data_IF_273315281525
#
_entry.id   IF_273315281525
#
_cell.length_a   1.000
_cell.length_b   1.000
_cell.length_c   1.000
_cell.angle_alpha   90.00
_cell.angle_beta   90.00
_cell.angle_gamma   90.00
#
_symmetry.space_group_name_H-M   'P 1'
#
loop_
_entity.id
_entity.type
_entity.pdbx_description
1 polymer ?
#
# COMPACT_ATOMS: atom_id res chain seq x y z
N UNK A 1 7.97 -52.28 -11.83
CA UNK A 1 8.74 -50.86 -10.66
C UNK A 1 7.59 -49.86 -11.22
N UNK A 2 7.26 -49.41 -10.12
CA UNK A 2 5.61 -48.49 -10.11
C UNK A 2 6.42 -47.30 -9.78
N UNK A 3 5.39 -46.30 -10.51
CA UNK A 3 5.30 -45.16 -10.36
C UNK A 3 6.64 -43.80 -11.26
N UNK A 4 6.89 -43.94 -12.12
CA UNK A 4 7.32 -42.71 -12.85
C UNK A 4 5.68 -41.51 -12.79
N UNK A 5 5.80 -40.16 -12.53
CA UNK A 5 5.43 -38.91 -12.42
C UNK A 5 3.45 -39.36 -12.21
N UNK A 6 3.80 -38.80 -11.31
CA UNK A 6 2.00 -38.84 -10.64
C UNK A 6 2.30 -36.92 -10.28
N UNK A 7 2.42 -35.74 -11.18
CA UNK A 7 1.42 -34.91 -11.18
C UNK A 7 2.17 -33.28 -10.10
N UNK A 8 3.20 -32.88 -10.50
CA UNK A 8 2.64 -31.37 -11.40
C UNK A 8 1.48 -30.93 -10.29
N UNK A 9 1.84 -30.83 -9.29
CA UNK A 9 0.95 -29.61 -8.02
C UNK A 9 2.04 -29.13 -7.20
N UNK A 10 2.44 -28.16 -7.67
CA UNK A 10 2.19 -27.19 -6.94
C UNK A 10 2.85 -25.81 -8.01
N UNK A 11 1.74 -25.72 -8.39
CA UNK A 11 1.60 -24.41 -8.92
C UNK A 11 2.07 -23.17 -7.67
N UNK A 12 3.44 -23.03 -7.69
CA UNK A 12 3.80 -22.38 -6.76
C UNK A 12 2.94 -20.77 -7.13
N UNK A 13 2.07 -20.51 -6.50
CA UNK A 13 1.57 -18.85 -7.43
C UNK A 13 2.26 -17.93 -6.49
N UNK A 14 3.70 -17.77 -7.22
CA UNK A 14 4.33 -16.25 -7.41
C UNK A 14 3.30 -15.61 -8.47
N UNK A 15 2.20 -15.17 -7.77
CA UNK A 15 1.86 -14.10 -8.14
C UNK A 15 2.96 -13.01 -8.44
N UNK A 16 2.78 -12.57 -10.02
CA UNK A 16 3.96 -11.43 -10.63
C UNK A 16 2.85 -10.21 -10.50
N UNK A 17 3.10 -9.74 -9.08
CA UNK A 17 2.49 -8.90 -8.92
C UNK A 17 3.09 -8.06 -8.21
N UNK A 18 3.09 -6.29 -8.35
CA UNK A 18 3.71 -5.22 -7.55
C UNK A 18 3.62 -5.70 -5.45
N UNK A 19 4.42 -5.25 -4.80
CA UNK A 19 4.62 -5.43 -3.01
C UNK A 19 4.63 -4.22 -2.90
N UNK A 20 4.29 -3.81 -1.74
CA UNK A 20 5.04 -2.60 -0.97
C UNK A 20 6.05 -2.32 -0.80
N UNK A 21 6.67 -3.38 -0.97
CA UNK A 21 8.45 -3.35 -0.73
C UNK A 21 8.82 -2.64 -2.12
N UNK A 22 8.35 -3.11 -3.29
CA UNK A 22 8.54 -2.19 -4.70
C UNK A 22 8.34 -1.39 -4.17
N UNK A 23 7.29 -0.54 -3.71
CA UNK A 23 6.83 1.00 -3.83
C UNK A 23 7.93 1.43 -2.91
N UNK A 24 7.93 1.07 -1.91
CA UNK A 24 9.41 1.39 -0.65
C UNK A 24 10.42 1.78 -1.23
N UNK A 25 10.38 0.39 -2.44
CA UNK A 25 12.11 0.67 -2.71
C UNK A 25 11.92 1.73 -4.07
N UNK A 26 11.07 1.69 -4.94
CA UNK A 26 10.66 3.31 -5.57
C UNK A 26 10.71 4.51 -5.28
N UNK A 27 9.99 4.47 -4.09
CA UNK A 27 10.58 5.90 -3.16
C UNK A 27 11.98 5.96 -2.75
N UNK A 28 12.63 5.08 -2.30
CA UNK A 28 13.98 5.11 -1.81
C UNK A 28 15.15 5.58 -3.33
N UNK A 29 14.26 5.17 -4.49
CA UNK A 29 15.21 5.66 -5.88
C UNK A 29 15.16 6.77 -6.27
N UNK A 30 13.70 7.64 -5.20
CA UNK A 30 13.00 8.87 -6.10
C UNK A 30 12.08 8.61 -6.94
N UNK A 31 11.89 7.47 -7.69
CA UNK A 31 10.91 7.41 -8.34
C UNK A 31 9.18 7.15 -8.25
N UNK A 32 9.03 8.43 -7.38
CA UNK A 32 7.85 9.01 -7.33
C UNK A 32 6.32 8.14 -8.00
N UNK A 33 6.65 8.44 -9.49
CA UNK A 33 5.87 7.94 -10.46
C UNK A 33 5.15 6.16 -9.99
N UNK A 34 6.63 5.50 -10.22
CA UNK A 34 6.42 4.08 -10.25
C UNK A 34 5.90 3.65 -8.32
N UNK A 35 6.45 4.44 -7.78
CA UNK A 35 5.88 4.20 -6.41
C UNK A 35 4.08 4.01 -6.23
N UNK A 36 3.61 5.64 -6.85
CA UNK A 36 2.40 6.06 -6.93
C UNK A 36 1.53 5.21 -7.75
N UNK A 37 1.89 4.27 -8.73
CA UNK A 37 1.46 3.48 -9.65
C UNK A 37 1.81 1.98 -9.02
N UNK A 38 2.50 1.81 -8.28
CA UNK A 38 2.24 0.80 -7.46
C UNK A 38 1.26 0.19 -6.36
N UNK A 39 1.22 1.72 -5.54
CA UNK A 39 0.41 1.69 -4.61
C UNK A 39 -1.38 1.29 -5.20
N UNK A 40 -1.26 2.57 -5.95
CA UNK A 40 -3.08 2.20 -7.07
C UNK A 40 -3.21 0.90 -7.13
N UNK A 41 -2.13 -0.11 -7.87
CA UNK A 41 -2.24 -1.25 -8.25
C UNK A 41 -2.80 -1.79 -7.36
N UNK A 42 -2.19 -1.68 -5.61
CA UNK A 42 -2.15 -2.75 -4.82
C UNK A 42 -3.64 -1.98 -4.06
N UNK A 43 -4.24 -0.66 -4.22
CA UNK A 43 -5.04 -0.31 -3.55
C UNK A 43 -6.65 -0.86 -4.54
N UNK A 44 -6.35 -1.51 -5.82
CA UNK A 44 -7.52 -2.00 -6.82
C UNK A 44 -7.04 -3.22 -6.09
N UNK A 45 -6.27 -3.86 -6.01
CA UNK A 45 -6.66 -5.44 -5.19
C UNK A 45 -6.91 -5.77 -4.11
N UNK A 46 -7.33 -4.23 -3.09
CA UNK A 46 -7.63 -4.32 -1.76
C UNK A 46 -6.93 -4.17 -0.76
N UNK A 47 -5.63 -3.75 -0.93
CA UNK A 47 -4.81 -3.88 -0.03
C UNK A 47 -4.82 -2.32 1.02
N UNK A 48 -5.64 -2.49 1.76
CA UNK A 48 -5.77 -1.72 2.95
C UNK A 48 -4.42 -0.90 3.66
N UNK A 49 -3.25 -1.57 3.58
CA UNK A 49 -1.94 -0.53 4.02
C UNK A 49 -1.12 0.29 2.98
N UNK A 50 -1.58 -0.46 1.63
CA UNK A 50 -1.32 0.10 0.26
C UNK A 50 -2.05 1.52 0.73
N UNK A 51 -3.96 1.73 0.94
CA UNK A 51 -4.18 3.11 1.13
C UNK A 51 -3.63 4.32 2.33
N UNK A 52 -2.76 3.59 3.25
CA UNK A 52 -2.20 4.41 4.33
C UNK A 52 -1.23 5.17 3.70
N UNK A 53 -0.32 4.02 3.18
CA UNK A 53 0.86 4.28 2.44
C UNK A 53 0.71 5.43 1.38
N UNK A 54 -0.08 5.38 0.39
CA UNK A 54 -0.55 6.86 -0.44
C UNK A 54 -1.24 8.03 0.35
N UNK A 55 -1.39 7.86 1.54
CA UNK A 55 -1.81 9.05 1.97
C UNK A 55 -0.70 9.32 3.37
N UNK A 56 0.30 8.74 3.63
CA UNK A 56 1.55 9.28 3.75
C UNK A 56 1.82 9.95 2.78
N UNK A 57 2.49 9.15 1.67
CA UNK A 57 3.31 9.95 0.34
C UNK A 57 2.60 11.49 -0.01
N UNK A 58 1.38 11.52 0.10
CA UNK A 58 0.86 13.14 0.11
C UNK A 58 1.69 14.03 0.97
N UNK A 59 1.85 13.71 2.22
CA UNK A 59 2.46 14.37 2.92
C UNK A 59 4.12 14.60 3.34
N UNK A 60 4.76 13.60 2.84
CA UNK A 60 6.10 13.65 3.13
C UNK A 60 6.93 13.53 1.60
N UNK A 61 5.86 12.95 0.57
CA UNK A 61 7.15 12.22 -0.67
C UNK A 61 6.65 13.07 -1.79
N UNK A 62 5.53 13.76 -1.66
CA UNK A 62 5.23 14.60 -2.69
C UNK A 62 5.46 16.12 -2.74
N UNK A 63 6.20 16.70 -3.47
CA UNK A 63 6.85 17.96 -4.16
C UNK A 63 5.69 19.57 -3.34
N UNK A 64 4.43 18.87 -2.95
CA UNK A 64 3.40 20.10 -2.80
C UNK A 64 2.20 19.07 -1.82
N UNK A 65 2.63 19.12 -0.42
CA UNK A 65 1.71 18.48 0.55
C UNK A 65 0.27 18.57 0.15
N UNK A 66 -0.52 17.85 0.08
CA UNK A 66 -1.66 17.51 0.30
C UNK A 66 -2.80 16.44 0.93
N UNK A 67 -2.70 17.62 2.12
CA UNK A 67 -3.31 17.33 3.62
C UNK A 67 -4.12 16.74 3.33
N UNK A 68 -5.34 17.09 2.54
CA UNK A 68 -6.95 16.87 1.99
C UNK A 68 -7.26 15.11 1.57
N UNK A 69 -5.79 15.50 0.31
CA UNK A 69 -6.24 13.67 -0.07
C UNK A 69 -4.98 12.84 0.65
N UNK A 70 -4.38 13.62 1.76
CA UNK A 70 -3.56 12.60 2.63
C UNK A 70 -5.06 11.93 3.57
N UNK A 71 -5.12 12.89 3.98
CA UNK A 71 -7.01 12.27 4.66
C UNK A 71 -7.82 11.90 4.03
N UNK A 72 -8.26 11.89 3.03
CA UNK A 72 -9.13 10.91 2.28
C UNK A 72 -8.51 9.42 2.21
N UNK A 73 -7.43 9.07 2.22
CA UNK A 73 -6.78 8.18 2.25
C UNK A 73 -6.59 6.97 3.24
N UNK A 74 -6.40 7.97 4.46
CA UNK A 74 -5.69 7.69 5.55
C UNK A 74 -6.83 7.15 6.25
N UNK A 75 -8.54 8.06 6.40
CA UNK A 75 -9.76 7.82 6.41
C UNK A 75 -10.05 6.58 5.86
N UNK A 76 -10.34 6.48 4.85
CA UNK A 76 -10.77 5.50 4.00
C UNK A 76 -9.60 3.92 4.93
N UNK A 77 -8.37 3.66 5.11
CA UNK A 77 -7.41 2.77 5.26
C UNK A 77 -8.26 2.27 7.11
N UNK A 78 -8.34 3.39 7.65
CA UNK A 78 -9.19 3.25 9.03
C UNK A 78 -10.36 2.99 9.25
N UNK A 79 -11.03 3.42 8.17
CA UNK A 79 -12.67 2.79 8.09
C UNK A 79 -12.27 1.46 8.01
N UNK A 80 -11.69 0.72 7.32
CA UNK A 80 -11.52 -0.65 7.00
C UNK A 80 -10.45 -1.33 8.07
N UNK A 81 -10.28 -0.52 9.43
CA UNK A 81 -9.91 -1.41 10.45
C UNK A 81 -8.16 -1.59 10.73
N UNK A 82 -7.26 -0.75 9.08
CA UNK A 82 -5.73 -0.36 9.74
C UNK A 82 -5.64 0.18 11.11
N UNK A 83 -4.81 -0.80 12.37
CA UNK A 83 -4.69 0.26 13.09
C UNK A 83 -3.75 1.51 13.01
N UNK A 84 -2.97 1.45 12.03
CA UNK A 84 -1.80 2.65 12.03
C UNK A 84 -2.76 3.53 11.33
N UNK A 85 -2.98 3.22 10.60
CA UNK A 85 -4.26 4.37 9.82
C UNK A 85 -4.96 5.36 10.74
N UNK A 86 -5.76 4.27 11.86
CA UNK A 86 -6.93 4.63 12.90
C UNK A 86 -6.00 5.79 13.88
N UNK A 87 -4.63 5.27 14.34
CA UNK A 87 -3.97 5.86 15.08
C UNK A 87 -3.80 7.30 14.84
N UNK A 88 -3.31 7.48 13.50
CA UNK A 88 -2.90 8.80 12.56
C UNK A 88 -4.46 9.65 12.21
N UNK A 89 -5.30 9.06 12.50
CA UNK A 89 -6.38 9.84 12.00
C UNK A 89 -6.83 10.25 13.44
N UNK A 90 -6.85 9.65 14.55
CA UNK A 90 -7.03 9.74 16.05
C UNK A 90 -5.82 11.06 16.48
N UNK A 91 -4.51 10.87 16.18
CA UNK A 91 -4.18 12.03 16.19
C UNK A 91 -3.79 12.87 15.13
N UNK A 92 -4.54 13.52 14.34
CA UNK A 92 -4.92 14.22 13.91
C UNK A 92 -5.92 15.06 14.54
N UNK A 93 -7.27 14.04 14.69
CA UNK A 93 -8.19 15.35 15.77
C UNK A 93 -8.05 15.25 16.79
N UNK A 94 -7.01 14.79 17.76
CA UNK A 94 -6.21 15.57 18.90
C UNK A 94 -5.56 16.74 18.59
N UNK A 95 -5.28 17.03 17.34
CA UNK A 95 -4.28 18.55 17.13
C UNK A 95 -5.93 19.32 16.06
N UNK A 96 -6.68 19.09 16.08
CA UNK A 96 -7.53 19.75 15.95
C UNK A 96 -7.58 20.46 14.66
N UNK A 97 -7.01 18.77 13.54
CA UNK A 97 -7.14 18.89 11.92
C UNK A 97 -8.70 18.55 11.39
#
# INVERSE_FOLDING_TARGET
MKRVVLSFMLFINLSFGFTLEDADNALSEKDFNKAFMIYTDLIKKGDIKAQYKLGIWYIYEHDKFDYKKSYDWIKKSAMQGYAEAQSHLGAWYMHGY
#
